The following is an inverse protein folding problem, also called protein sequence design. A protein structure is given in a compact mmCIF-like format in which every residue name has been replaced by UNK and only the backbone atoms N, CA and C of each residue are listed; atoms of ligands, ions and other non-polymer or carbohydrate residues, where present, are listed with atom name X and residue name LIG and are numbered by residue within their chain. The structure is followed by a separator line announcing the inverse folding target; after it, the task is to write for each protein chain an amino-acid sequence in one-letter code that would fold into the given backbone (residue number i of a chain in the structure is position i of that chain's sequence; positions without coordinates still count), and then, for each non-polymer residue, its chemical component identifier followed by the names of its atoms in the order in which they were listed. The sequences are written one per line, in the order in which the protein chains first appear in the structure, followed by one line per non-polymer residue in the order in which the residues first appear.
data_IF_713750956665
#
_entry.id   IF_713750956665
#
_cell.length_a   1.000
_cell.length_b   1.000
_cell.length_c   1.000
_cell.angle_alpha   90.00
_cell.angle_beta   90.00
_cell.angle_gamma   90.00
#
_symmetry.space_group_name_H-M   'P 1'
#
loop_
_entity.id
_entity.type
_entity.pdbx_description
1 polymer ?
#
# COMPACT_ATOMS: atom_id res chain seq x y z
N UNK A 1 -2.07 21.38 7.64
CA UNK A 1 -1.93 20.07 8.13
C UNK A 1 -1.69 19.25 7.00
N UNK A 2 -1.01 18.14 7.39
CA UNK A 2 -1.00 17.33 6.19
C UNK A 2 -2.09 16.19 6.49
N UNK A 3 -2.71 15.52 5.63
CA UNK A 3 -4.04 14.56 5.61
C UNK A 3 -3.47 13.40 5.40
N UNK A 4 -3.91 11.83 6.11
CA UNK A 4 -3.32 10.75 6.08
C UNK A 4 -4.64 9.97 5.80
N UNK A 5 -4.98 8.97 4.92
CA UNK A 5 -6.69 8.63 5.01
C UNK A 5 -6.13 6.97 4.83
N UNK A 6 -6.92 6.39 6.03
CA UNK A 6 -6.82 4.81 6.11
C UNK A 6 -7.98 4.16 5.80
N UNK A 7 -7.61 2.98 4.66
CA UNK A 7 -8.88 2.88 4.57
C UNK A 7 -8.37 0.74 5.46
N UNK A 8 -9.46 0.74 6.29
CA UNK A 8 -8.98 -0.89 6.95
C UNK A 8 -10.31 -1.34 7.30
N UNK A 9 -10.55 -2.58 7.58
CA UNK A 9 -11.39 -3.81 7.47
C UNK A 9 -10.99 -5.13 7.18
N UNK A 10 -12.06 -6.07 7.28
CA UNK A 10 -11.53 -7.81 7.00
C UNK A 10 -10.82 -8.11 5.75
N UNK A 11 -10.60 -8.81 4.76
CA UNK A 11 -10.52 -9.41 3.74
C UNK A 11 -11.58 -9.40 3.03
N UNK A 12 -11.77 -9.14 1.72
CA UNK A 12 -13.51 -8.66 1.06
C UNK A 12 -14.05 -7.83 1.50
N UNK A 13 -13.87 -7.39 2.87
CA UNK A 13 -14.69 -5.75 3.23
C UNK A 13 -15.13 -5.07 1.78
N UNK A 14 -14.11 -4.55 0.85
CA UNK A 14 -14.45 -3.71 -0.40
C UNK A 14 -13.47 -2.56 0.15
N UNK A 15 -12.21 -2.53 0.49
CA UNK A 15 -11.75 -1.34 1.08
C UNK A 15 -10.62 -1.21 -0.30
N UNK A 16 -10.24 -1.80 -1.23
CA UNK A 16 -9.65 -1.89 -2.44
C UNK A 16 -10.79 -0.86 -3.26
N UNK A 17 -11.90 -1.51 -3.60
CA UNK A 17 -13.54 -0.83 -4.07
C UNK A 17 -13.71 0.49 -3.79
N UNK A 18 -13.65 1.07 -2.30
CA UNK A 18 -13.98 1.82 -1.82
C UNK A 18 -13.25 2.95 -1.99
N UNK A 19 -11.52 2.62 -2.47
CA UNK A 19 -10.63 3.68 -2.59
C UNK A 19 -10.87 4.04 -4.45
N UNK A 20 -11.14 2.65 -5.33
CA UNK A 20 -11.11 3.50 -6.29
C UNK A 20 -12.63 4.12 -6.71
N UNK A 21 -13.75 4.30 -6.04
CA UNK A 21 -14.83 4.94 -6.36
C UNK A 21 -14.88 6.40 -5.86
N UNK A 22 -13.82 6.58 -4.89
CA UNK A 22 -13.52 7.94 -5.17
C UNK A 22 -12.59 8.40 -5.64
N UNK A 23 -12.22 9.08 -6.74
CA UNK A 23 -11.10 9.80 -7.37
C UNK A 23 -10.52 10.93 -6.87
N UNK A 24 -11.17 11.75 -5.91
CA UNK A 24 -10.15 12.50 -4.66
C UNK A 24 -9.29 12.14 -4.08
N UNK A 25 -9.15 10.90 -3.93
CA UNK A 25 -7.68 9.91 -3.12
C UNK A 25 -6.61 9.47 -4.30
N UNK A 26 -7.02 9.67 -5.52
CA UNK A 26 -5.87 8.78 -6.83
C UNK A 26 -5.00 10.17 -6.58
N UNK A 27 -5.13 11.28 -6.53
CA UNK A 27 -4.06 12.09 -6.14
C UNK A 27 -3.21 12.26 -4.71
N UNK A 28 -3.61 11.69 -4.09
CA UNK A 28 -3.17 11.34 -3.15
C UNK A 28 -2.09 10.04 -3.10
N UNK A 29 -0.41 9.92 -2.75
CA UNK A 29 0.40 9.08 -2.52
C UNK A 29 0.16 7.88 -2.14
N UNK A 30 -0.41 6.60 -2.81
CA UNK A 30 -0.87 5.54 -2.22
C UNK A 30 0.10 4.38 -1.80
N UNK A 31 0.10 3.59 -0.63
CA UNK A 31 0.50 3.16 0.16
C UNK A 31 -0.30 1.55 0.13
N UNK A 32 -0.08 0.57 -0.51
CA UNK A 32 -0.80 -0.86 -0.40
C UNK A 32 0.64 -2.07 -0.28
N UNK A 33 0.20 -2.63 0.89
CA UNK A 33 1.44 -3.86 1.37
C UNK A 33 1.11 -4.76 0.27
N UNK A 34 -0.68 -5.27 -0.24
CA UNK A 34 -0.79 -6.39 -0.81
C UNK A 34 0.14 -6.41 -2.34
N UNK A 35 0.54 -5.01 -2.91
CA UNK A 35 0.91 -4.64 -4.20
C UNK A 35 2.40 -4.75 -3.81
N UNK A 36 3.51 -3.85 -2.37
CA UNK A 36 4.32 -3.99 -2.45
C UNK A 36 4.68 -5.53 -2.19
N UNK A 37 3.88 -6.17 -1.75
CA UNK A 37 4.45 -7.60 -1.51
C UNK A 37 4.35 -8.62 -2.89
N UNK A 38 3.85 -8.15 -3.63
CA UNK A 38 3.72 -8.52 -5.30
C UNK A 38 4.76 -8.00 -5.87
N UNK A 39 5.36 -7.12 -5.93
CA UNK A 39 6.26 -6.63 -6.59
C UNK A 39 7.86 -7.04 -6.04
N UNK A 40 8.08 -7.55 -4.64
CA UNK A 40 9.07 -7.54 -4.19
C UNK A 40 9.45 -9.34 -3.76
N UNK A 41 8.64 -9.81 -3.89
CA UNK A 41 8.89 -11.51 -3.37
C UNK A 41 8.06 -11.89 -2.17
N UNK A 42 8.45 -12.73 -1.34
CA UNK A 42 7.77 -13.79 -0.42
C UNK A 42 8.11 -13.13 0.95
N UNK A 43 6.69 -12.46 1.08
CA UNK A 43 7.45 -11.44 3.05
C UNK A 43 7.89 -12.33 3.78
N UNK A 44 7.97 -13.71 3.93
CA UNK A 44 8.41 -14.60 4.58
C UNK A 44 10.18 -14.51 4.57
N UNK A 45 10.53 -13.87 3.34
CA UNK A 45 12.32 -14.17 3.27
C UNK A 45 12.71 -12.62 3.64
N UNK A 46 13.19 -12.06 4.72
CA UNK A 46 13.77 -11.06 5.37
C UNK A 46 14.96 -9.91 3.88
N UNK A 47 15.36 -10.65 3.24
CA UNK A 47 16.04 -10.00 2.08
C UNK A 47 15.18 -9.49 1.20
N UNK A 48 14.21 -9.49 0.71
CA UNK A 48 13.24 -9.41 0.11
C UNK A 48 12.41 -7.93 0.67
N UNK A 49 11.99 -7.91 1.84
CA UNK A 49 11.65 -7.09 2.75
C UNK A 49 12.73 -5.49 3.26
N UNK A 50 14.00 -5.88 3.25
CA UNK A 50 14.81 -4.85 3.31
C UNK A 50 14.95 -3.87 1.87
N UNK A 51 14.93 -4.92 0.90
CA UNK A 51 15.20 -4.36 -0.37
C UNK A 51 13.37 -2.78 -0.62
N UNK A 52 12.51 -3.71 -0.30
CA UNK A 52 11.15 -2.96 0.29
C UNK A 52 11.34 -1.75 0.67
N UNK A 53 11.96 -1.70 2.12
CA UNK A 53 12.29 -0.56 2.94
C UNK A 53 13.07 0.76 2.26
N UNK A 54 13.95 0.04 1.51
CA UNK A 54 14.86 1.02 0.82
C UNK A 54 14.48 1.79 -0.18
N UNK A 55 13.40 1.00 -0.98
CA UNK A 55 13.13 1.80 -2.41
C UNK A 55 11.57 2.87 -2.31
N UNK A 56 11.29 2.08 -0.44
CA UNK A 56 9.85 3.18 -0.48
C UNK A 56 10.63 4.56 0.13
N UNK A 57 11.81 4.76 0.22
CA UNK A 57 12.46 5.98 1.58
C UNK A 57 13.25 6.55 0.58
N UNK A 58 14.00 6.04 -0.60
CA UNK A 58 15.08 6.71 -1.57
C UNK A 58 14.34 7.94 -2.03
N UNK A 59 12.91 8.57 -2.39
CA UNK A 59 12.17 8.90 -3.31
C UNK A 59 11.35 10.01 -2.54
#
# INVERSE_FOLDING_TARGET
MKRYVIFAGVNGAGKSTLYQTFLKYHQMPRINIDEILKTFGDWKITSDVMKVENGLFRN
#
